data_IF_334264529165
#
_entry.id   IF_334264529165
#
_cell.length_a   1.000
_cell.length_b   1.000
_cell.length_c   1.000
_cell.angle_alpha   90.00
_cell.angle_beta   90.00
_cell.angle_gamma   90.00
#
_symmetry.space_group_name_H-M   'P 1'
#
loop_
_entity.id
_entity.type
_entity.pdbx_description
1 polymer ?
#
# COMPACT_ATOMS: atom_id res chain seq x y z
N UNK A 1 57.27 -38.70 71.50
CA UNK A 1 56.45 -38.76 70.55
C UNK A 1 55.68 -37.59 70.18
N UNK A 2 56.28 -36.77 69.27
CA UNK A 2 55.92 -35.67 68.57
C UNK A 2 56.36 -35.70 67.50
N UNK A 3 55.55 -35.57 66.34
CA UNK A 3 55.97 -35.67 65.15
C UNK A 3 56.13 -34.16 64.49
N UNK A 4 57.20 -33.64 64.13
CA UNK A 4 57.33 -32.27 63.40
C UNK A 4 57.03 -32.23 62.13
N UNK A 5 56.24 -31.74 61.36
CA UNK A 5 55.27 -31.12 60.71
C UNK A 5 56.22 -29.90 59.21
N UNK A 6 57.32 -30.47 58.75
CA UNK A 6 57.78 -29.52 58.13
C UNK A 6 57.35 -28.99 56.59
N UNK A 7 56.82 -27.71 57.11
CA UNK A 7 56.29 -27.21 55.75
C UNK A 7 57.39 -27.08 54.60
N UNK A 8 57.14 -27.31 53.58
CA UNK A 8 57.96 -26.89 52.75
C UNK A 8 57.21 -25.35 51.72
N UNK A 9 57.65 -24.55 52.15
CA UNK A 9 57.22 -23.26 51.09
C UNK A 9 58.14 -23.49 49.55
N UNK A 10 57.06 -23.37 49.23
CA UNK A 10 57.24 -23.52 47.43
C UNK A 10 57.43 -21.68 46.84
N UNK A 11 58.17 -21.62 46.12
CA UNK A 11 58.70 -20.29 45.91
C UNK A 11 58.14 -19.89 44.27
N UNK A 12 56.59 -19.51 44.58
CA UNK A 12 55.98 -19.02 43.32
C UNK A 12 56.89 -18.40 42.00
N UNK A 13 57.48 -18.72 40.87
CA UNK A 13 57.70 -18.25 39.98
C UNK A 13 56.77 -16.94 39.39
N UNK A 14 57.15 -15.76 40.03
CA UNK A 14 56.04 -14.75 38.87
C UNK A 14 56.19 -14.66 37.45
N UNK A 15 55.53 -15.22 36.77
CA UNK A 15 55.80 -15.30 35.61
C UNK A 15 55.25 -13.93 35.18
N UNK A 16 55.66 -12.95 34.30
CA UNK A 16 55.27 -11.86 33.96
C UNK A 16 53.92 -11.84 32.68
N UNK A 17 53.05 -11.80 33.20
CA UNK A 17 51.77 -11.62 32.52
C UNK A 17 51.89 -10.18 31.68
N UNK A 18 52.58 -10.49 30.12
CA UNK A 18 52.36 -9.42 29.83
C UNK A 18 50.88 -9.36 28.93
N UNK A 19 50.54 -8.18 29.82
CA UNK A 19 48.95 -7.58 28.97
C UNK A 19 48.93 -7.23 27.54
N UNK A 20 48.96 -8.02 26.62
CA UNK A 20 48.13 -7.24 25.49
C UNK A 20 47.22 -6.92 25.26
N UNK A 21 46.85 -5.42 25.26
CA UNK A 21 45.84 -4.81 24.82
C UNK A 21 45.71 -5.22 23.77
N UNK A 22 44.61 -6.19 23.37
CA UNK A 22 43.97 -5.69 22.16
C UNK A 22 42.82 -4.76 22.20
N UNK A 23 43.35 -4.00 21.13
CA UNK A 23 42.40 -3.01 20.67
C UNK A 23 41.39 -3.96 19.89
N UNK A 24 40.15 -4.19 20.63
CA UNK A 24 39.07 -4.18 20.06
C UNK A 24 38.54 -3.38 19.16
N UNK A 25 39.06 -3.27 17.71
CA UNK A 25 38.10 -2.34 16.92
C UNK A 25 36.66 -2.11 17.00
N UNK A 26 35.69 -1.89 17.90
CA UNK A 26 34.41 -2.02 17.12
C UNK A 26 34.43 -1.40 16.14
N UNK A 27 34.30 -2.06 14.91
CA UNK A 27 33.96 -1.37 14.05
C UNK A 27 32.31 -1.39 13.85
N UNK A 28 31.77 -0.18 14.39
CA UNK A 28 30.34 0.40 14.54
C UNK A 28 29.85 0.46 12.86
N UNK A 29 29.43 -1.06 12.46
CA UNK A 29 29.01 -1.23 11.16
C UNK A 29 27.37 -0.83 11.22
N UNK A 30 27.59 0.79 11.04
CA UNK A 30 26.45 1.26 11.09
C UNK A 30 25.42 0.85 9.41
N UNK A 31 24.82 -0.82 9.64
CA UNK A 31 24.22 -0.81 8.57
C UNK A 31 23.55 0.12 8.78
N UNK A 32 22.92 1.25 7.85
CA UNK A 32 21.58 1.40 7.76
C UNK A 32 20.63 0.36 7.95
N UNK A 33 19.98 0.40 8.97
CA UNK A 33 18.97 -0.76 8.63
C UNK A 33 17.79 -0.55 7.29
N UNK A 34 17.93 -1.06 6.50
CA UNK A 34 16.91 -0.71 5.54
C UNK A 34 16.07 -0.72 5.54
N UNK A 35 15.05 -0.06 6.26
CA UNK A 35 13.71 -0.63 6.40
C UNK A 35 12.87 -1.08 5.78
N UNK A 36 12.79 -2.56 5.22
CA UNK A 36 12.34 -3.61 4.75
C UNK A 36 10.86 -2.80 4.39
N UNK A 37 10.32 -2.17 3.63
CA UNK A 37 8.66 -1.71 3.02
C UNK A 37 7.98 -3.78 3.32
N UNK A 38 7.07 -2.94 4.63
CA UNK A 38 6.05 -4.55 4.41
C UNK A 38 4.62 -4.36 2.98
N UNK A 39 5.26 -4.88 2.19
CA UNK A 39 4.35 -4.48 1.45
C UNK A 39 3.35 -5.68 1.39
N UNK A 40 2.04 -4.88 1.04
CA UNK A 40 1.05 -6.58 0.74
C UNK A 40 1.44 -7.13 -0.36
N UNK A 41 1.02 -8.61 0.10
CA UNK A 41 1.31 -9.64 -1.18
C UNK A 41 0.52 -9.84 -2.14
N UNK A 42 0.67 -10.03 -3.44
CA UNK A 42 0.14 -10.10 -4.81
C UNK A 42 -0.98 -11.03 -4.73
N UNK A 43 -0.51 -11.87 -4.41
CA UNK A 43 -1.18 -13.19 -4.39
C UNK A 43 -2.78 -13.27 -3.75
N UNK A 44 -3.02 -12.00 -2.33
CA UNK A 44 -3.89 -11.38 -1.59
C UNK A 44 -4.83 -10.50 -2.78
N UNK A 45 -4.46 -10.45 -4.30
CA UNK A 45 -5.69 -9.68 -4.74
C UNK A 45 -5.76 -10.57 -6.34
N UNK A 46 -4.94 -11.38 -6.36
CA UNK A 46 -5.35 -12.55 -7.42
C UNK A 46 -6.38 -12.97 -7.64
N UNK A 47 -7.64 -12.34 -8.06
CA UNK A 47 -8.86 -13.09 -8.18
C UNK A 47 -9.74 -12.59 -9.48
N UNK A 48 -10.15 -13.03 -9.90
CA UNK A 48 -11.17 -12.39 -10.65
C UNK A 48 -12.32 -12.21 -10.33
N UNK A 49 -12.98 -10.95 -10.92
CA UNK A 49 -14.07 -10.15 -10.48
C UNK A 49 -14.73 -9.65 -11.83
N UNK A 50 -16.49 -9.96 -11.85
CA UNK A 50 -17.01 -9.51 -12.98
C UNK A 50 -16.06 -10.05 -14.05
N UNK A 51 -15.50 -11.18 -14.28
CA UNK A 51 -14.78 -12.25 -15.54
C UNK A 51 -13.56 -10.97 -15.82
N UNK A 52 -13.14 -10.15 -15.00
CA UNK A 52 -12.02 -9.78 -14.92
C UNK A 52 -10.85 -9.80 -14.25
N UNK A 53 -9.55 -9.97 -14.24
CA UNK A 53 -8.24 -10.71 -13.62
C UNK A 53 -8.19 -8.95 -12.61
N UNK A 54 -8.23 -9.62 -11.44
CA UNK A 54 -7.48 -8.41 -10.58
C UNK A 54 -6.24 -8.78 -9.81
N UNK A 55 -5.56 -7.36 -9.80
CA UNK A 55 -4.08 -7.53 -10.08
C UNK A 55 -3.67 -6.32 -9.25
N UNK A 56 -2.12 -6.93 -8.12
CA UNK A 56 -1.74 -5.54 -7.38
C UNK A 56 -0.70 -5.05 -8.41
N UNK A 57 -0.25 -3.75 -8.68
CA UNK A 57 0.83 -3.41 -9.15
C UNK A 57 1.60 -2.68 -8.69
N UNK A 58 2.87 -2.68 -8.52
CA UNK A 58 4.03 -1.83 -7.45
C UNK A 58 4.65 -0.99 -8.49
N UNK A 59 4.87 0.52 -8.43
CA UNK A 59 5.76 1.46 -8.63
C UNK A 59 6.24 2.28 -7.87
N UNK A 60 7.32 2.90 -7.79
CA UNK A 60 8.40 2.97 -7.29
C UNK A 60 9.03 4.46 -7.91
N UNK A 61 9.98 5.03 -7.46
CA UNK A 61 10.89 5.81 -8.10
C UNK A 61 11.98 5.72 -7.36
N UNK A 62 13.17 6.14 -8.10
CA UNK A 62 14.79 6.39 -7.34
C UNK A 62 15.15 6.21 -6.21
N UNK A 63 14.15 7.54 -6.07
CA UNK A 63 14.21 7.97 -4.57
C UNK A 63 14.25 6.49 -3.26
N UNK A 64 13.01 5.59 -3.85
CA UNK A 64 12.53 4.59 -2.67
C UNK A 64 10.87 4.99 -2.51
N UNK A 65 10.50 5.81 -3.02
CA UNK A 65 9.12 6.24 -2.61
C UNK A 65 8.38 4.90 -3.41
N UNK A 66 7.56 4.04 -3.01
CA UNK A 66 6.65 3.33 -3.52
C UNK A 66 4.89 3.27 -3.25
N UNK A 67 4.23 2.97 -4.19
CA UNK A 67 3.24 2.84 -4.00
C UNK A 67 3.08 1.44 -4.81
N UNK A 68 1.85 1.16 -4.07
CA UNK A 68 1.12 -0.29 -4.20
C UNK A 68 -0.28 -0.05 -4.88
N UNK A 69 -0.81 -0.23 -6.00
CA UNK A 69 -2.30 -0.06 -6.62
C UNK A 69 -2.94 -1.38 -7.29
N UNK A 70 -3.83 -1.45 -6.58
CA UNK A 70 -5.09 -2.40 -7.01
C UNK A 70 -5.82 -1.83 -8.55
N UNK A 71 -6.15 -2.77 -9.57
CA UNK A 71 -6.91 -2.32 -10.56
C UNK A 71 -8.28 -2.65 -10.06
N UNK A 72 -8.85 -2.80 -8.76
CA UNK A 72 -9.92 -3.46 -8.37
C UNK A 72 -10.30 -1.82 -7.67
N UNK A 73 -11.38 -0.80 -8.28
CA UNK A 73 -11.26 0.24 -7.94
C UNK A 73 -10.19 1.22 -8.01
N UNK A 74 -9.01 1.04 -8.45
CA UNK A 74 -8.30 1.79 -9.10
C UNK A 74 -7.69 2.07 -7.76
N UNK A 75 -7.34 1.84 -6.51
CA UNK A 75 -7.17 2.07 -4.79
C UNK A 75 -5.40 1.66 -5.00
N UNK A 76 -5.26 2.82 -4.09
CA UNK A 76 -3.64 3.16 -3.67
C UNK A 76 -3.95 2.13 -2.45
N UNK A 77 -3.40 1.05 -2.45
CA UNK A 77 -3.24 0.01 -1.09
C UNK A 77 -2.43 0.18 -0.09
N UNK A 78 -1.16 0.34 -0.34
CA UNK A 78 -0.01 1.45 0.47
C UNK A 78 0.83 2.45 -0.20
N UNK A 79 1.11 3.44 0.15
CA UNK A 79 2.33 4.32 -0.02
C UNK A 79 3.39 4.40 0.97
N UNK A 80 4.74 4.05 0.53
CA UNK A 80 5.63 4.45 1.66
C UNK A 80 6.27 5.41 1.14
N UNK A 81 6.32 6.67 1.75
CA UNK A 81 7.59 7.63 1.80
C UNK A 81 8.29 7.79 3.02
N UNK A 82 9.38 8.39 2.79
CA UNK A 82 10.64 8.72 3.65
C UNK A 82 9.66 9.77 5.31
N UNK A 83 10.31 9.35 6.63
CA UNK A 83 10.00 10.15 7.40
C UNK A 83 10.91 11.49 7.13
N UNK A 84 10.97 12.20 8.39
CA UNK A 84 12.85 13.49 8.49
C UNK A 84 13.48 12.54 8.96
N UNK A 85 13.56 10.98 9.40
CA UNK A 85 14.67 10.52 9.47
C UNK A 85 15.00 9.58 8.77
N UNK A 86 14.50 9.56 7.31
CA UNK A 86 14.69 8.83 6.22
C UNK A 86 13.67 7.23 6.04
N UNK A 87 13.16 7.10 7.17
CA UNK A 87 12.55 5.89 7.48
C UNK A 87 11.62 5.93 6.80
N UNK A 88 10.94 5.06 5.92
CA UNK A 88 9.83 4.58 4.86
C UNK A 88 8.51 4.22 5.95
N UNK A 89 7.64 5.25 5.75
CA UNK A 89 6.23 4.69 6.87
C UNK A 89 4.87 4.78 5.49
N UNK A 90 3.71 3.95 5.80
CA UNK A 90 3.17 3.59 4.71
C UNK A 90 1.64 5.06 5.53
N UNK A 91 1.40 5.95 4.66
CA UNK A 91 0.98 6.91 4.80
C UNK A 91 -0.58 6.64 4.65
N UNK A 92 -0.89 5.67 3.82
CA UNK A 92 -2.63 5.16 3.45
C UNK A 92 -3.44 4.09 4.32
N UNK A 93 -4.63 4.59 3.98
CA UNK A 93 -5.42 3.64 4.69
C UNK A 93 -6.08 2.61 4.19
N UNK A 94 -6.08 1.05 4.28
CA UNK A 94 -6.34 0.29 3.05
C UNK A 94 -6.68 -1.26 3.69
N UNK A 95 -6.35 -2.22 3.30
CA UNK A 95 -6.59 -3.20 3.40
C UNK A 95 -5.32 -4.13 2.91
N UNK A 96 -4.94 -5.04 3.27
CA UNK A 96 -4.48 -6.30 2.63
C UNK A 96 -4.58 -7.55 1.92
N UNK A 97 -5.88 -6.87 1.30
CA UNK A 97 -6.39 -8.43 0.55
C UNK A 97 -8.02 -7.62 0.14
N UNK A 98 -8.08 -8.53 -1.67
CA UNK A 98 -9.15 -8.17 -2.05
C UNK A 98 -9.82 -8.11 -1.64
N UNK A 99 -10.56 -9.87 -0.66
CA UNK A 99 -11.97 -9.49 0.07
C UNK A 99 -12.65 -8.51 0.85
N UNK A 100 -11.28 -7.97 1.64
CA UNK A 100 -11.15 -6.71 2.78
C UNK A 100 -12.07 -5.49 1.96
N UNK A 101 -11.65 -5.05 0.74
CA UNK A 101 -12.02 -3.74 -0.22
C UNK A 101 -13.47 -4.39 -0.17
N UNK A 102 -13.77 -5.65 -1.21
CA UNK A 102 -14.79 -6.11 -1.50
C UNK A 102 -15.88 -6.09 -0.40
N UNK A 103 -15.79 -6.33 0.76
CA UNK A 103 -16.91 -6.70 1.48
C UNK A 103 -17.41 -4.73 2.47
N UNK A 104 -15.70 -3.88 2.15
CA UNK A 104 -16.27 -2.76 2.50
C UNK A 104 -16.58 -1.47 1.88
N UNK A 105 -17.01 -2.17 0.77
CA UNK A 105 -17.55 -1.25 -0.27
C UNK A 105 -18.89 -0.33 -0.15
N UNK A 106 -19.71 -0.70 0.84
CA UNK A 106 -20.87 -0.13 1.64
C UNK A 106 -20.32 1.23 2.49
N UNK A 107 -19.16 1.84 2.44
CA UNK A 107 -19.29 3.03 3.31
C UNK A 107 -16.93 3.53 3.31
N UNK A 108 -16.38 2.75 2.74
CA UNK A 108 -15.35 2.75 3.25
C UNK A 108 -14.21 2.57 1.93
N UNK A 109 -13.72 4.27 1.23
CA UNK A 109 -13.73 4.45 -0.09
C UNK A 109 -12.34 4.50 0.09
N UNK A 110 -11.26 3.82 0.78
CA UNK A 110 -10.20 4.15 0.49
C UNK A 110 -9.04 3.44 -0.09
N UNK A 111 -8.07 4.99 -0.82
CA UNK A 111 -7.41 4.66 -1.79
C UNK A 111 -8.37 4.82 -2.87
N UNK A 112 -9.64 4.76 -3.27
CA UNK A 112 -10.39 4.71 -4.51
C UNK A 112 -10.65 5.47 -5.26
N UNK A 113 -10.73 5.33 -6.80
CA UNK A 113 -10.99 6.24 -7.35
C UNK A 113 -12.63 6.20 -7.36
N UNK A 114 -13.02 7.79 -7.39
CA UNK A 114 -14.59 7.77 -7.34
C UNK A 114 -14.84 8.55 -8.41
N UNK A 115 -16.24 8.20 -8.92
CA UNK A 115 -16.90 7.95 -10.20
C UNK A 115 -18.43 7.65 -10.74
N UNK A 116 -19.24 8.11 -11.46
CA UNK A 116 -18.92 9.03 -12.33
C UNK A 116 -19.02 10.43 -11.54
N UNK A 117 -19.85 10.42 -10.58
CA UNK A 117 -19.99 11.87 -9.93
C UNK A 117 -19.48 11.48 -8.47
N UNK A 118 -18.39 12.50 -8.22
CA UNK A 118 -17.60 12.10 -7.07
C UNK A 118 -19.01 12.94 -6.03
N UNK A 119 -18.80 12.52 -4.20
CA UNK A 119 -19.96 12.84 -3.56
C UNK A 119 -21.34 12.65 -3.57
N UNK A 120 -21.87 13.42 -3.49
CA UNK A 120 -23.87 13.48 -3.87
C UNK A 120 -24.88 13.87 -4.37
N UNK A 121 -25.02 13.17 -5.30
CA UNK A 121 -26.63 13.71 -6.18
C UNK A 121 -27.72 13.93 -5.51
N UNK A 122 -28.36 14.97 -5.13
CA UNK A 122 -29.05 15.07 -4.21
C UNK A 122 -30.70 14.11 -4.35
N UNK A 123 -31.45 13.12 -4.20
CA UNK A 123 -32.61 12.81 -4.52
C UNK A 123 -32.32 11.65 -5.80
N UNK A 124 -30.86 11.48 -5.94
CA UNK A 124 -30.42 10.49 -6.97
C UNK A 124 -31.17 10.78 -8.25
N UNK A 125 -30.86 12.00 -8.69
CA UNK A 125 -31.06 12.63 -10.19
C UNK A 125 -30.88 14.25 -10.51
N UNK A 126 -30.57 14.52 -11.38
CA UNK A 126 -30.30 15.75 -12.44
C UNK A 126 -30.18 16.35 -13.16
N UNK A 127 -29.95 17.22 -14.18
CA UNK A 127 -30.83 17.25 -15.07
C UNK A 127 -29.59 17.81 -16.60
N UNK A 128 -29.93 17.54 -17.69
CA UNK A 128 -28.98 17.85 -18.91
C UNK A 128 -29.55 18.27 -19.71
N UNK A 129 -29.96 19.74 -20.12
CA UNK A 129 -30.97 20.46 -20.60
C UNK A 129 -32.73 19.85 -20.27
N UNK A 130 -33.04 19.53 -21.50
CA UNK A 130 -34.33 18.93 -20.18
C UNK A 130 -34.47 18.20 -20.26
N UNK A 131 -33.75 16.82 -20.22
CA UNK A 131 -33.58 15.90 -20.40
C UNK A 131 -32.90 15.39 -18.53
N UNK A 132 -33.62 14.31 -17.54
CA UNK A 132 -33.98 14.16 -16.69
C UNK A 132 -33.11 12.87 -16.34
N UNK A 133 -32.20 12.36 -15.99
CA UNK A 133 -31.63 11.41 -15.29
C UNK A 133 -31.24 10.98 -13.95
N UNK A 134 -32.24 9.46 -13.82
CA UNK A 134 -32.20 8.97 -12.58
C UNK A 134 -31.15 7.84 -12.06
N UNK A 135 -29.88 8.10 -11.33
CA UNK A 135 -28.91 7.76 -11.04
C UNK A 135 -28.84 6.45 -10.21
N UNK A 136 -28.50 5.31 -9.46
CA UNK A 136 -28.18 4.81 -7.98
C UNK A 136 -28.59 5.70 -7.18
N UNK A 137 -29.59 4.91 -5.83
CA UNK A 137 -29.68 5.96 -5.01
C UNK A 137 -28.60 4.42 -3.71
N UNK A 138 -27.49 4.59 -3.10
CA UNK A 138 -26.92 3.86 -2.45
C UNK A 138 -26.77 4.93 -0.99
N UNK A 139 -27.39 5.90 -0.86
CA UNK A 139 -26.99 6.50 0.27
C UNK A 139 -28.59 6.96 0.80
N UNK A 140 -29.01 6.25 1.47
CA UNK A 140 -30.84 6.97 1.80
C UNK A 140 -31.48 7.26 0.15
N UNK A 141 -32.12 8.20 0.00
CA UNK A 141 -32.61 8.97 -1.23
C UNK A 141 -31.50 9.62 -2.04
N UNK A 142 -30.39 9.37 -1.95
CA UNK A 142 -29.20 10.02 -3.02
C UNK A 142 -28.28 9.33 -3.42
N UNK A 143 -27.49 9.57 -4.53
CA UNK A 143 -26.25 8.87 -4.94
C UNK A 143 -25.15 9.15 -4.23
N UNK A 144 -24.27 8.75 -4.31
CA UNK A 144 -22.47 8.79 -3.33
C UNK A 144 -21.81 8.20 -4.10
N UNK A 145 -21.14 8.62 -4.65
CA UNK A 145 -19.88 9.05 -5.43
C UNK A 145 -19.91 7.49 -7.03
N UNK A 146 -21.11 7.74 -7.50
CA UNK A 146 -21.54 6.96 -8.38
C UNK A 146 -22.29 6.21 -8.41
N UNK A 147 -22.97 5.66 -7.54
CA UNK A 147 -23.85 4.83 -7.04
C UNK A 147 -23.62 3.61 -6.40
N UNK A 148 -24.01 2.27 -6.24
CA UNK A 148 -24.02 1.32 -5.48
C UNK A 148 -22.53 0.52 -6.46
N UNK A 149 -22.35 0.67 -7.58
CA UNK A 149 -20.78 0.04 -8.35
C UNK A 149 -20.19 1.09 -9.21
N UNK A 150 -20.36 1.72 -8.62
CA UNK A 150 -19.43 3.38 -8.83
C UNK A 150 -17.27 2.56 -9.67
N UNK A 151 -17.27 3.86 -9.90
CA UNK A 151 -15.54 3.23 -10.24
C UNK A 151 -14.72 2.70 -8.75
N UNK A 152 -14.89 2.81 -7.50
CA UNK A 152 -14.26 2.10 -6.73
C UNK A 152 -14.83 0.55 -6.22
N UNK A 153 -15.61 0.16 -7.29
CA UNK A 153 -16.34 -1.64 -6.82
C UNK A 153 -16.32 -2.12 -8.37
N UNK A 154 -15.58 -1.21 -9.59
CA UNK A 154 -14.91 -1.79 -11.12
C UNK A 154 -13.56 -2.45 -11.06
N UNK A 155 -13.39 -3.43 -11.78
CA UNK A 155 -11.89 -4.18 -12.56
C UNK A 155 -11.50 -3.15 -13.71
N UNK A 156 -10.38 -2.21 -13.03
CA UNK A 156 -9.80 -1.32 -14.04
C UNK A 156 -8.61 -1.91 -15.36
N UNK A 157 -8.79 -1.87 -16.24
CA UNK A 157 -7.49 -2.31 -17.24
C UNK A 157 -6.44 -1.51 -16.66
N UNK A 158 -5.51 -2.35 -16.44
CA UNK A 158 -4.51 -1.95 -15.94
C UNK A 158 -3.33 -2.42 -16.84
N UNK A 159 -1.97 -1.32 -17.03
CA UNK A 159 -1.07 -1.28 -17.84
C UNK A 159 0.09 -0.53 -16.94
N UNK A 160 1.28 -1.28 -16.65
CA UNK A 160 2.67 -0.39 -16.00
C UNK A 160 3.35 -0.29 -17.08
N UNK A 161 3.43 1.06 -17.42
CA UNK A 161 4.21 1.97 -18.73
C UNK A 161 5.67 1.70 -18.05
N UNK A 162 6.21 1.97 -16.85
CA UNK A 162 7.32 2.11 -16.36
C UNK A 162 7.51 1.42 -14.96
N UNK A 163 8.66 1.73 -14.25
CA UNK A 163 8.83 1.52 -13.02
C UNK A 163 8.19 2.04 -11.90
N UNK A 164 7.68 3.46 -12.68
CA UNK A 164 7.21 4.23 -11.79
C UNK A 164 5.94 5.15 -11.83
N UNK A 165 5.31 4.47 -13.02
CA UNK A 165 4.00 4.64 -13.58
C UNK A 165 3.10 3.75 -13.93
N UNK A 166 1.68 3.86 -13.52
CA UNK A 166 0.78 2.99 -14.14
C UNK A 166 -0.63 3.85 -14.62
N UNK A 167 -0.62 3.05 -15.87
CA UNK A 167 -2.04 3.72 -16.60
C UNK A 167 -3.12 2.69 -15.85
N UNK A 168 -4.50 2.94 -15.67
CA UNK A 168 -5.26 2.31 -15.56
C UNK A 168 -6.66 3.16 -16.46
N UNK A 169 -7.07 1.72 -17.13
CA UNK A 169 -8.82 2.35 -18.02
C UNK A 169 -10.15 1.40 -17.80
N UNK A 170 -11.04 2.79 -18.27
CA UNK A 170 -12.35 2.07 -17.87
C UNK A 170 -12.98 2.52 -18.64
N UNK A 171 -13.87 1.71 -19.64
CA UNK A 171 -15.64 2.22 -20.04
C UNK A 171 -16.57 1.95 -19.40
N UNK A 172 -16.90 3.22 -19.01
CA UNK A 172 -18.22 2.96 -18.16
C UNK A 172 -19.04 3.28 -19.08
N UNK A 173 -19.82 2.26 -19.31
CA UNK A 173 -21.34 1.93 -20.37
C UNK A 173 -22.33 3.02 -20.40
N UNK A 174 -22.76 3.37 -21.36
CA UNK A 174 -24.37 4.48 -21.65
C UNK A 174 -25.80 3.44 -20.52
N UNK A 175 -25.74 4.08 -19.65
CA UNK A 175 -26.66 3.50 -18.30
C UNK A 175 -26.12 3.25 -17.29
N UNK A 176 -24.88 2.81 -17.38
CA UNK A 176 -24.06 2.24 -15.96
C UNK A 176 -24.22 3.37 -14.70
N UNK A 177 -25.34 2.61 -13.53
CA UNK A 177 -25.76 3.52 -12.64
C UNK A 177 -26.42 4.13 -12.81
N UNK A 178 -26.91 4.45 -13.92
CA UNK A 178 -28.19 5.45 -14.13
C UNK A 178 -27.55 6.58 -14.81
N UNK A 179 -26.20 6.73 -15.04
CA UNK A 179 -25.34 7.54 -16.14
C UNK A 179 -25.75 7.48 -17.35
N UNK A 180 -26.02 8.69 -18.51
CA UNK A 180 -25.77 9.00 -19.86
C UNK A 180 -24.85 8.94 -20.44
N UNK A 181 -24.53 8.17 -21.77
CA UNK A 181 -23.54 7.96 -22.50
C UNK A 181 -22.17 7.21 -22.16
N UNK A 182 -21.22 6.69 -23.04
CA UNK A 182 -20.01 6.15 -22.93
C UNK A 182 -19.36 6.84 -22.51
N UNK A 183 -18.46 6.76 -21.39
CA UNK A 183 -17.48 7.10 -20.91
C UNK A 183 -16.09 6.45 -20.81
N UNK A 184 -15.05 6.90 -21.69
CA UNK A 184 -13.84 6.07 -21.57
C UNK A 184 -13.05 6.60 -20.57
N UNK A 185 -12.58 6.19 -19.47
CA UNK A 185 -11.92 6.91 -18.07
C UNK A 185 -10.08 6.71 -18.57
N UNK A 186 -9.57 7.21 -18.59
CA UNK A 186 -8.07 6.97 -18.47
C UNK A 186 -7.34 7.49 -16.90
N UNK A 187 -6.86 6.80 -16.38
CA UNK A 187 -6.14 7.35 -14.73
C UNK A 187 -5.04 7.37 -15.42
N UNK A 188 -3.74 7.67 -15.13
CA UNK A 188 -2.13 7.38 -14.62
C UNK A 188 -2.08 8.01 -13.15
N UNK A 189 -0.79 6.86 -12.36
CA UNK A 189 -0.52 6.82 -11.48
C UNK A 189 0.72 7.45 -11.71
N UNK A 190 1.58 8.18 -11.79
CA UNK A 190 2.76 8.22 -11.44
C UNK A 190 4.02 9.08 -10.18
N UNK A 191 4.57 8.46 -9.87
CA UNK A 191 5.55 8.82 -8.93
C UNK A 191 6.70 9.73 -9.03
N UNK A 192 6.69 10.84 -9.43
CA UNK A 192 7.83 11.72 -9.65
C UNK A 192 9.04 12.03 -8.76
N UNK A 193 10.10 12.38 -9.09
CA UNK A 193 11.73 12.49 -8.48
C UNK A 193 11.60 12.83 -7.46
#
# INVERSE_FOLDING_TARGET
MADTITTKLNTFKMKKVLFALSALAMVACTSKQQCQLQLADKANFAKEVDGKQVSLFTIKNDAGVTAQITNYGGRIVNLFVPDKNGAFQDVVMGFDNLDQYQSSNDGLYFGALIGRYGNRIGGASFKIGEETFNVDANERRNSLHGGKKGYFAVVWDGKQLNDSTLELSYLSADGEAGFPGNLNVKVVYTITK
#
